data_IF_413546864101
#
_entry.id   IF_413546864101
#
_cell.length_a   1.000
_cell.length_b   1.000
_cell.length_c   1.000
_cell.angle_alpha   90.00
_cell.angle_beta   90.00
_cell.angle_gamma   90.00
#
_symmetry.space_group_name_H-M   'P 1'
#
loop_
_entity.id
_entity.type
_entity.pdbx_description
1 polymer ?
#
# COMPACT_ATOMS: atom_id res chain seq x y z
N UNK A 1 19.25 3.37 -13.81
CA UNK A 1 19.64 2.03 -13.56
C UNK A 1 19.25 1.69 -12.06
N UNK A 2 18.17 0.31 -11.98
CA UNK A 2 17.09 0.18 -11.21
C UNK A 2 18.30 -0.87 -10.47
N UNK A 3 18.41 -0.50 -9.41
CA UNK A 3 19.28 -1.78 -8.23
C UNK A 3 18.82 -3.04 -7.80
N UNK A 4 18.38 -3.90 -8.17
CA UNK A 4 17.87 -5.32 -7.80
C UNK A 4 19.55 -6.02 -6.74
N UNK A 5 18.59 -6.22 -5.74
CA UNK A 5 19.13 -7.25 -4.26
C UNK A 5 18.50 -8.66 -4.74
N UNK A 6 20.08 -9.06 -4.43
CA UNK A 6 19.13 -10.84 -4.85
C UNK A 6 19.78 -11.57 -3.37
N UNK A 7 20.57 -10.78 -3.03
CA UNK A 7 20.94 -11.42 -1.43
C UNK A 7 20.65 -10.82 -0.10
N UNK A 8 20.11 -11.58 1.46
CA UNK A 8 20.06 -10.82 2.16
C UNK A 8 21.13 -10.18 2.89
N UNK A 9 20.88 -8.73 3.04
CA UNK A 9 21.58 -7.71 3.05
C UNK A 9 20.90 -6.54 4.43
N UNK A 10 21.69 -6.26 5.14
CA UNK A 10 21.44 -5.49 6.22
C UNK A 10 21.06 -4.12 6.21
N UNK A 11 19.91 -4.15 6.44
CA UNK A 11 19.28 -2.67 5.95
C UNK A 11 20.16 -1.26 6.15
N UNK A 12 20.60 -1.66 8.00
CA UNK A 12 21.76 -0.71 8.68
C UNK A 12 22.87 -0.61 9.03
N UNK A 13 23.74 0.18 9.10
CA UNK A 13 25.12 -0.02 9.61
C UNK A 13 24.83 0.39 11.07
N UNK A 14 25.78 -0.27 12.01
CA UNK A 14 25.71 -0.38 13.74
C UNK A 14 25.68 1.25 13.99
N UNK A 15 25.61 2.55 13.37
CA UNK A 15 25.13 3.63 13.56
C UNK A 15 24.19 3.78 13.19
N UNK A 16 23.52 3.29 12.71
CA UNK A 16 21.95 3.58 12.47
C UNK A 16 21.85 4.55 10.92
N UNK A 17 22.79 4.64 10.28
CA UNK A 17 22.86 4.87 8.97
C UNK A 17 22.31 3.60 7.79
N UNK A 18 22.27 4.50 7.07
CA UNK A 18 21.62 3.41 5.58
C UNK A 18 22.27 2.39 5.06
N UNK A 19 22.81 1.12 5.43
CA UNK A 19 23.88 0.61 4.63
C UNK A 19 23.78 0.08 3.11
N UNK A 20 22.15 0.28 2.58
CA UNK A 20 21.81 -0.35 1.30
C UNK A 20 20.57 0.25 0.80
N UNK A 21 20.20 0.92 -0.68
CA UNK A 21 19.39 1.33 -1.49
C UNK A 21 19.53 0.39 -2.39
N UNK A 22 17.77 -0.02 -2.75
CA UNK A 22 17.62 -0.50 -4.08
C UNK A 22 16.34 -1.78 -3.78
N UNK A 23 15.82 -2.51 -4.53
CA UNK A 23 14.95 -3.43 -4.83
C UNK A 23 14.95 -4.84 -4.59
N UNK A 24 13.83 -5.32 -4.66
CA UNK A 24 13.98 -6.76 -4.26
C UNK A 24 12.91 -7.53 -4.62
N UNK A 25 12.57 -8.75 -5.46
CA UNK A 25 11.49 -9.56 -5.25
C UNK A 25 10.68 -10.36 -4.03
N UNK A 26 11.50 -10.25 -2.82
CA UNK A 26 10.58 -10.34 -1.77
C UNK A 26 11.86 -9.77 -0.97
N UNK A 27 11.50 -10.06 0.55
CA UNK A 27 12.11 -9.12 1.56
C UNK A 27 12.80 -10.14 1.69
N UNK A 28 14.37 -9.18 1.26
CA UNK A 28 15.76 -9.51 1.37
C UNK A 28 16.39 -8.21 2.57
N UNK A 29 15.97 -7.76 2.96
CA UNK A 29 16.48 -6.45 3.89
C UNK A 29 16.29 -6.40 5.38
N UNK A 30 17.44 -6.98 6.26
CA UNK A 30 17.37 -7.55 7.48
C UNK A 30 16.94 -6.22 8.23
N UNK A 31 15.90 -5.83 8.24
CA UNK A 31 15.42 -4.76 9.67
C UNK A 31 15.42 -4.97 10.63
N UNK A 32 16.25 -4.39 11.74
CA UNK A 32 16.08 -4.43 12.58
C UNK A 32 15.69 -2.93 13.74
N UNK A 33 14.84 -3.15 14.39
CA UNK A 33 13.95 -1.59 15.00
C UNK A 33 14.73 -1.24 15.66
N UNK A 34 15.95 -1.67 16.63
CA UNK A 34 16.83 -1.38 17.64
C UNK A 34 18.16 -0.41 16.96
N UNK A 35 18.43 -0.73 15.32
CA UNK A 35 18.89 0.09 14.96
C UNK A 35 18.67 1.49 14.51
N UNK A 36 17.11 1.19 14.47
CA UNK A 36 16.74 2.68 13.74
C UNK A 36 16.69 3.94 14.66
N UNK A 37 17.40 4.91 14.28
CA UNK A 37 18.09 6.26 14.78
C UNK A 37 17.02 7.41 14.07
N UNK A 38 16.71 8.09 14.89
CA UNK A 38 16.34 8.63 16.33
C UNK A 38 14.99 8.02 15.94
N UNK A 39 14.77 7.11 16.84
CA UNK A 39 13.75 5.87 17.52
C UNK A 39 12.36 6.92 17.96
N UNK A 40 12.60 8.59 17.95
CA UNK A 40 11.47 9.33 17.81
C UNK A 40 10.58 9.25 17.04
N UNK A 41 10.97 9.15 15.88
CA UNK A 41 10.36 9.77 14.87
C UNK A 41 9.78 7.80 13.53
N UNK A 42 10.46 7.35 14.13
CA UNK A 42 9.98 5.63 13.48
C UNK A 42 8.70 5.61 13.52
N UNK A 43 8.32 5.07 12.48
CA UNK A 43 6.83 4.60 11.78
C UNK A 43 6.97 3.79 11.45
N UNK A 44 5.98 2.71 11.15
CA UNK A 44 5.43 1.38 11.26
C UNK A 44 4.03 1.10 10.66
N UNK A 45 3.64 0.75 9.76
CA UNK A 45 1.99 0.29 9.18
C UNK A 45 2.02 -1.12 8.69
N UNK A 46 0.85 -1.70 8.57
CA UNK A 46 0.81 -2.48 7.42
C UNK A 46 -0.86 -2.01 7.31
N UNK A 47 -0.56 -1.49 6.13
CA UNK A 47 -2.17 -0.99 5.31
C UNK A 47 -2.32 -1.96 4.33
N UNK A 48 -3.87 -2.48 4.13
CA UNK A 48 -4.57 -3.19 3.36
C UNK A 48 -5.75 -2.73 2.47
N UNK A 49 -5.55 -2.49 1.41
CA UNK A 49 -7.17 -2.37 0.89
C UNK A 49 -7.25 -3.32 -0.13
N UNK A 50 -9.00 -3.68 0.09
CA UNK A 50 -9.30 -4.83 -0.52
C UNK A 50 -10.76 -4.37 -1.63
N UNK A 51 -10.83 -4.68 -2.33
CA UNK A 51 -11.81 -3.86 -3.56
C UNK A 51 -12.37 -4.98 -4.75
N UNK A 52 -13.45 -5.03 -5.15
CA UNK A 52 -14.34 -5.42 -6.38
C UNK A 52 -14.73 -4.40 -7.27
N UNK A 53 -14.17 -3.40 -7.29
CA UNK A 53 -14.25 -1.95 -8.27
C UNK A 53 -15.53 -1.35 -7.76
N UNK A 54 -16.67 -1.89 -6.88
CA UNK A 54 -17.88 -1.55 -6.49
C UNK A 54 -17.86 -0.68 -4.85
N UNK A 55 -17.40 -1.74 -3.97
CA UNK A 55 -17.07 -1.51 -2.75
C UNK A 55 -15.52 -1.74 -2.21
N UNK A 56 -14.90 -0.62 -1.35
CA UNK A 56 -13.63 -0.73 -1.09
C UNK A 56 -13.10 -1.07 0.82
N UNK A 57 -12.63 -1.73 0.56
CA UNK A 57 -12.43 -1.76 2.34
C UNK A 57 -10.53 -1.14 2.58
N UNK A 58 -10.47 -0.66 3.47
CA UNK A 58 -9.26 -0.36 4.29
C UNK A 58 -9.07 -0.84 5.83
N UNK A 59 -8.10 -1.92 6.14
CA UNK A 59 -7.49 -2.00 7.20
C UNK A 59 -6.11 -1.53 7.69
N UNK A 60 -5.92 -1.35 8.72
CA UNK A 60 -4.99 -0.57 8.67
C UNK A 60 -4.36 -0.64 10.31
N UNK A 61 -3.12 -1.17 10.40
CA UNK A 61 -2.44 -0.93 11.92
C UNK A 61 -1.20 0.09 11.84
N UNK A 62 -1.27 1.03 12.43
CA UNK A 62 0.04 1.68 12.68
C UNK A 62 0.79 2.27 14.05
N UNK A 63 2.12 2.31 13.98
CA UNK A 63 2.99 2.71 15.50
C UNK A 63 3.41 4.11 15.04
N UNK A 64 3.25 5.15 15.31
CA UNK A 64 4.10 6.33 15.19
C UNK A 64 4.95 6.61 16.17
N UNK A 65 5.30 4.99 17.21
CA UNK A 65 6.16 5.83 18.01
C UNK A 65 5.23 6.25 19.55
N UNK A 66 4.54 7.61 19.26
CA UNK A 66 3.62 8.27 20.17
C UNK A 66 2.45 7.69 20.59
N UNK A 67 2.08 6.94 19.41
CA UNK A 67 0.34 6.58 19.66
C UNK A 67 0.95 5.35 18.13
N UNK A 68 -0.41 4.41 18.15
CA UNK A 68 -0.77 3.80 17.87
C UNK A 68 -2.33 3.71 17.14
N UNK A 69 -2.79 3.27 16.16
CA UNK A 69 -4.38 2.94 15.82
C UNK A 69 -4.50 1.52 14.71
N UNK A 70 -5.99 1.18 14.79
CA UNK A 70 -6.20 0.53 14.48
C UNK A 70 -7.54 0.71 13.88
N UNK A 71 -7.52 0.97 12.39
CA UNK A 71 -8.17 1.98 11.83
C UNK A 71 -9.09 0.74 10.95
N UNK A 72 -10.61 0.94 10.67
CA UNK A 72 -11.42 0.01 9.38
C UNK A 72 -12.43 0.77 8.50
N UNK A 73 -12.54 0.70 7.47
CA UNK A 73 -13.42 1.72 6.68
C UNK A 73 -13.47 0.25 5.47
N UNK A 74 -15.23 0.27 5.34
CA UNK A 74 -16.07 0.12 4.21
C UNK A 74 -16.61 1.40 3.35
N UNK A 75 -16.23 1.24 2.11
CA UNK A 75 -16.64 2.29 0.84
C UNK A 75 -17.36 2.40 0.19
N UNK A 76 -18.59 2.18 -0.43
CA UNK A 76 -19.72 1.85 -0.98
C UNK A 76 -19.20 3.38 -1.98
N UNK A 77 -18.43 3.01 -3.55
CA UNK A 77 -18.20 4.48 -4.22
C UNK A 77 -18.80 4.58 -5.41
N UNK A 78 -19.95 4.08 -5.13
CA UNK A 78 -21.40 4.42 -6.47
C UNK A 78 -22.32 5.65 -5.94
N UNK A 79 -22.00 5.63 -4.60
CA UNK A 79 -22.79 6.21 -3.56
C UNK A 79 -21.79 7.32 -2.70
N UNK A 80 -20.69 7.01 -2.23
CA UNK A 80 -19.88 7.51 -1.17
C UNK A 80 -19.99 7.59 -0.01
N UNK A 81 -21.03 6.35 0.30
CA UNK A 81 -21.31 5.45 2.01
C UNK A 81 -20.20 5.16 2.13
N UNK A 82 -19.74 5.70 3.82
CA UNK A 82 -18.53 5.01 4.54
C UNK A 82 -19.28 5.04 6.11
N UNK A 83 -18.60 3.26 5.83
CA UNK A 83 -18.82 3.01 7.56
C UNK A 83 -17.01 2.95 7.97
N UNK A 84 -16.75 3.59 9.30
CA UNK A 84 -15.50 3.82 9.63
C UNK A 84 -15.67 3.04 11.08
N UNK A 85 -14.30 2.38 11.86
CA UNK A 85 -14.04 2.25 13.02
C UNK A 85 -12.48 2.71 12.91
N UNK A 86 -12.18 2.89 14.46
CA UNK A 86 -11.00 2.79 14.82
C UNK A 86 -10.67 3.01 16.38
N UNK A 87 -9.74 2.91 16.73
CA UNK A 87 -9.26 2.84 17.94
C UNK A 87 -7.66 3.59 18.06
N UNK A 88 -7.57 4.01 19.23
CA UNK A 88 -6.35 4.78 18.98
C UNK A 88 -5.60 4.28 20.81
N UNK A 89 -4.25 3.94 20.65
CA UNK A 89 -3.41 4.32 21.82
C UNK A 89 -2.18 5.18 21.69
N UNK A 90 -2.12 5.79 23.04
CA UNK A 90 -1.16 6.69 23.19
C UNK A 90 0.29 5.99 24.28
N UNK A 91 1.24 6.64 23.61
CA UNK A 91 2.02 5.88 24.72
C UNK A 91 2.63 4.98 23.95
N UNK A 92 2.71 4.64 22.62
CA UNK A 92 3.50 3.25 22.38
C UNK A 92 4.52 3.01 22.09
N UNK A 93 5.49 3.30 22.12
CA UNK A 93 6.79 3.35 21.85
C UNK A 93 7.66 1.71 21.48
N UNK A 94 7.26 1.04 22.80
CA UNK A 94 7.56 -0.08 23.24
C UNK A 94 6.48 -0.71 23.23
N UNK A 95 4.71 -0.74 22.21
CA UNK A 95 3.71 -1.65 22.56
C UNK A 95 3.00 -1.55 21.35
N UNK A 96 2.81 -2.64 21.07
CA UNK A 96 2.03 -2.73 19.87
C UNK A 96 3.21 -2.83 18.26
N UNK A 97 4.10 -3.67 18.64
CA UNK A 97 5.17 -3.73 17.93
C UNK A 97 4.99 -4.74 16.92
N UNK A 98 4.92 -4.39 15.10
CA UNK A 98 4.36 -5.05 14.46
C UNK A 98 5.63 -5.87 13.63
N UNK A 99 5.47 -6.84 12.89
CA UNK A 99 6.40 -7.77 12.50
C UNK A 99 7.49 -6.92 11.37
N UNK A 100 9.09 -7.43 11.60
CA UNK A 100 10.12 -6.96 11.11
C UNK A 100 9.78 -7.14 9.43
N UNK A 101 8.90 -8.37 9.32
CA UNK A 101 9.40 -8.87 7.78
C UNK A 101 7.60 -8.93 7.59
N UNK A 102 7.50 -9.15 6.36
CA UNK A 102 6.37 -8.72 6.04
C UNK A 102 5.34 -10.74 4.97
N UNK A 103 6.37 -10.92 4.14
CA UNK A 103 6.47 -11.60 3.41
C UNK A 103 6.92 -13.06 4.21
N UNK A 104 6.83 -13.25 5.14
CA UNK A 104 7.49 -14.80 5.58
C UNK A 104 5.68 -14.78 6.91
N UNK A 105 5.32 -16.13 7.21
CA UNK A 105 4.53 -16.41 8.29
C UNK A 105 4.87 -15.70 9.81
N UNK A 106 4.00 -14.70 9.91
CA UNK A 106 3.72 -14.19 11.40
C UNK A 106 2.42 -13.40 11.41
N UNK A 107 2.64 -12.96 12.71
CA UNK A 107 0.98 -13.00 13.51
C UNK A 107 1.29 -11.27 13.79
N UNK A 108 0.13 -10.63 14.19
CA UNK A 108 -0.39 -9.42 14.88
C UNK A 108 -1.44 -9.73 15.19
N UNK A 109 -1.70 -8.94 16.78
CA UNK A 109 -2.77 -8.93 17.50
C UNK A 109 -3.21 -6.97 18.45
N UNK A 110 -4.39 -6.65 18.14
CA UNK A 110 -4.41 -5.45 18.71
C UNK A 110 -5.84 -5.81 19.38
N UNK A 111 -6.19 -5.20 20.37
CA UNK A 111 -6.98 -5.46 21.53
C UNK A 111 -7.58 -4.76 21.94
N UNK A 112 -8.39 -3.05 21.97
CA UNK A 112 -8.01 -2.07 22.42
C UNK A 112 -9.68 -1.42 22.56
N UNK A 113 -10.12 -0.68 23.46
CA UNK A 113 -11.00 0.25 22.87
C UNK A 113 -12.16 -0.34 22.75
N UNK A 114 -13.01 -1.63 22.50
CA UNK A 114 -13.55 -2.57 21.94
C UNK A 114 -13.50 -2.46 20.43
N UNK A 115 -12.44 -2.41 20.02
CA UNK A 115 -11.46 -2.62 18.71
C UNK A 115 -10.98 -3.89 19.03
N UNK A 116 -10.90 -5.20 17.93
CA UNK A 116 -10.32 -5.73 17.75
C UNK A 116 -9.41 -5.77 16.23
N UNK A 117 -8.72 -6.21 16.13
CA UNK A 117 -7.86 -6.43 15.01
C UNK A 117 -6.73 -7.95 15.15
N UNK A 118 -6.80 -8.34 14.03
CA UNK A 118 -5.82 -9.67 13.68
C UNK A 118 -5.32 -9.59 12.24
N UNK A 119 -4.25 -9.52 12.49
CA UNK A 119 -3.23 -10.20 10.66
C UNK A 119 -2.70 -11.50 11.31
N UNK A 120 -3.21 -12.80 10.45
CA UNK A 120 -2.43 -13.77 10.18
C UNK A 120 -2.07 -13.96 9.20
N UNK A 121 -0.05 -13.71 8.75
CA UNK A 121 0.31 -14.43 7.60
C UNK A 121 0.85 -15.51 7.96
N UNK A 122 0.03 -16.64 6.46
CA UNK A 122 0.61 -17.75 6.22
C UNK A 122 1.15 -18.33 5.08
N UNK A 123 2.36 -19.41 4.87
CA UNK A 123 2.74 -19.51 3.44
C UNK A 123 2.08 -19.09 2.61
N UNK A 124 0.59 -19.27 2.22
CA UNK A 124 -0.10 -19.13 0.88
C UNK A 124 -1.31 -18.48 1.19
N UNK A 125 -1.23 -17.34 2.11
CA UNK A 125 -2.69 -16.89 2.07
C UNK A 125 -2.37 -15.88 3.94
N UNK A 126 -2.70 -14.56 3.54
CA UNK A 126 -2.87 -14.09 4.78
C UNK A 126 -4.87 -14.10 5.20
N UNK A 127 -5.13 -14.20 6.55
CA UNK A 127 -6.14 -13.86 7.48
C UNK A 127 -6.25 -12.58 8.02
N UNK A 128 -7.26 -11.85 7.71
CA UNK A 128 -7.72 -10.22 8.19
C UNK A 128 -8.48 -10.70 9.15
N UNK A 129 -8.79 -10.29 10.63
CA UNK A 129 -10.06 -9.90 11.23
C UNK A 129 -10.20 -7.96 11.84
N UNK A 130 -11.52 -7.83 11.69
CA UNK A 130 -11.54 -6.59 12.30
C UNK A 130 -12.89 -6.69 13.15
N UNK A 131 -13.03 -6.22 14.32
CA UNK A 131 -14.22 -6.03 14.62
C UNK A 131 -14.19 -4.45 15.73
N UNK A 132 -15.44 -4.02 15.88
CA UNK A 132 -15.67 -2.99 16.74
C UNK A 132 -17.22 -2.17 16.46
N UNK A 133 -16.92 -0.89 16.62
CA UNK A 133 -18.40 -0.53 16.26
C UNK A 133 -18.27 0.81 15.29
N UNK A 134 -19.31 0.45 14.45
CA UNK A 134 -19.48 2.01 13.23
C UNK A 134 -21.04 2.23 13.37
N UNK A 135 -21.47 3.74 13.38
CA UNK A 135 -22.26 4.63 13.06
C UNK A 135 -23.29 3.53 14.84
N UNK A 136 -22.53 3.20 15.58
CA UNK A 136 -23.84 2.44 17.10
C UNK A 136 -24.15 1.00 16.38
N UNK A 137 -23.72 0.23 15.62
CA UNK A 137 -23.89 -0.60 14.89
C UNK A 137 -22.46 -1.54 15.52
N UNK A 138 -22.23 -3.05 15.68
CA UNK A 138 -21.49 -4.25 15.64
C UNK A 138 -20.81 -4.00 13.70
N UNK A 139 -19.55 -4.07 13.40
CA UNK A 139 -18.85 -3.75 12.54
C UNK A 139 -18.04 -4.75 12.86
N UNK A 140 -18.01 -5.67 11.51
CA UNK A 140 -16.97 -7.26 11.39
C UNK A 140 -16.67 -7.07 10.13
N UNK A 141 -15.20 -7.56 10.17
CA UNK A 141 -14.87 -7.62 8.53
C UNK A 141 -13.83 -9.12 9.04
N UNK A 142 -13.76 -10.14 7.84
CA UNK A 142 -13.03 -11.31 7.84
C UNK A 142 -12.78 -11.31 6.51
N UNK A 143 -11.36 -11.55 6.52
CA UNK A 143 -11.03 -11.70 4.53
C UNK A 143 -10.09 -12.86 4.63
N UNK A 144 -9.90 -13.60 3.79
CA UNK A 144 -8.40 -14.56 3.55
C UNK A 144 -7.90 -14.05 2.17
N UNK A 145 -6.99 -13.71 1.92
CA UNK A 145 -6.00 -13.00 0.37
C UNK A 145 -5.29 -13.97 0.06
N UNK A 146 -4.79 -14.50 -0.80
CA UNK A 146 -4.65 -15.82 -1.69
C UNK A 146 -3.22 -15.22 -2.26
N UNK A 147 -1.90 -16.09 -2.21
CA UNK A 147 -1.02 -16.19 -3.21
C UNK A 147 0.04 -17.35 -3.21
N UNK A 148 0.66 -17.49 -4.32
CA UNK A 148 1.57 -18.64 -4.27
C UNK A 148 2.87 -18.36 -3.66
N UNK A 149 3.78 -19.89 -2.92
CA UNK A 149 4.67 -19.57 -2.22
C UNK A 149 5.87 -18.88 -2.89
N UNK A 150 5.55 -19.16 -4.27
CA UNK A 150 6.80 -18.39 -5.28
C UNK A 150 6.47 -16.94 -5.92
N UNK A 151 5.20 -16.44 -5.67
CA UNK A 151 4.91 -15.46 -6.03
C UNK A 151 5.66 -14.15 -5.04
N UNK A 152 6.42 -13.27 -6.37
CA UNK A 152 7.49 -12.36 -6.09
C UNK A 152 6.33 -11.06 -5.32
N UNK A 153 6.82 -10.05 -5.11
CA UNK A 153 6.62 -8.81 -4.48
C UNK A 153 7.43 -7.65 -4.63
N UNK A 154 6.85 -6.61 -4.65
CA UNK A 154 8.10 -5.31 -4.49
C UNK A 154 8.88 -4.98 -3.52
N UNK A 155 9.89 -5.21 -2.65
CA UNK A 155 10.25 -4.75 -1.10
C UNK A 155 11.46 -3.67 -1.48
N UNK A 156 11.29 -2.57 -1.46
CA UNK A 156 12.13 -1.60 -1.81
C UNK A 156 12.77 -0.68 -0.58
N UNK A 157 13.65 -0.27 -0.29
CA UNK A 157 14.42 0.85 0.36
C UNK A 157 14.87 2.33 -0.44
N UNK A 158 13.89 2.85 0.09
CA UNK A 158 14.17 4.62 -0.21
C UNK A 158 14.61 5.54 0.52
N UNK A 159 15.55 5.59 0.30
CA UNK A 159 16.77 7.04 1.13
C UNK A 159 16.02 8.38 1.12
N UNK A 160 16.47 9.32 1.64
CA UNK A 160 16.37 10.47 1.79
C UNK A 160 17.19 11.49 1.06
N UNK A 161 17.21 12.37 0.38
CA UNK A 161 18.30 12.93 -0.03
C UNK A 161 19.25 13.78 1.36
N UNK A 162 20.19 13.50 1.39
CA UNK A 162 20.75 14.68 2.34
C UNK A 162 20.88 13.91 4.18
N UNK A 163 20.32 12.85 4.09
CA UNK A 163 19.83 12.36 5.33
C UNK A 163 20.05 10.75 5.66
N UNK A 164 21.26 11.00 6.05
CA UNK A 164 22.17 9.24 6.10
C UNK A 164 21.44 8.25 7.02
N UNK A 165 20.31 8.44 8.00
CA UNK A 165 19.83 8.06 8.66
C UNK A 165 18.01 8.19 8.67
N UNK A 166 17.58 8.93 7.49
CA UNK A 166 16.41 8.07 7.07
C UNK A 166 16.46 7.76 5.66
N UNK A 167 15.13 6.43 6.04
CA UNK A 167 14.63 5.52 4.62
C UNK A 167 13.21 5.21 5.07
N UNK A 168 12.98 4.72 3.53
CA UNK A 168 11.49 3.99 3.92
C UNK A 168 11.95 2.59 3.36
N UNK A 169 11.76 1.50 4.25
CA UNK A 169 11.72 0.40 3.64
C UNK A 169 9.95 -0.10 3.70
N UNK A 170 9.91 -0.77 2.28
CA UNK A 170 8.67 -1.00 2.16
C UNK A 170 8.42 -2.25 1.37
N UNK A 171 7.43 -2.78 1.47
CA UNK A 171 6.83 -3.97 0.92
C UNK A 171 5.27 -4.19 0.42
N UNK A 172 5.23 -4.31 -0.94
CA UNK A 172 3.74 -4.54 -2.12
C UNK A 172 3.63 -5.67 -2.47
N UNK A 173 2.92 -6.20 -1.51
CA UNK A 173 2.35 -7.85 -1.45
C UNK A 173 1.09 -7.13 -2.79
N UNK A 174 0.69 -7.45 -3.76
CA UNK A 174 -0.02 -7.17 -4.98
C UNK A 174 -0.89 -8.60 -5.44
N UNK A 175 -1.39 -8.32 -6.32
CA UNK A 175 -2.22 -9.15 -7.37
C UNK A 175 -3.01 -10.09 -6.03
N UNK A 176 -3.51 -9.95 -4.82
CA UNK A 176 -4.11 -11.28 -3.89
C UNK A 176 -5.87 -10.90 -4.30
N UNK A 177 -5.89 -12.44 -4.85
CA UNK A 177 -7.14 -13.02 -4.76
C UNK A 177 -7.72 -12.43 -3.67
N UNK A 178 -8.69 -12.23 -3.11
CA UNK A 178 -9.50 -11.85 -1.85
C UNK A 178 -10.81 -12.18 -1.53
N UNK A 179 -10.99 -12.78 -0.78
CA UNK A 179 -12.99 -13.49 -0.42
C UNK A 179 -13.17 -12.99 1.04
N UNK A 180 -14.17 -12.60 1.27
CA UNK A 180 -14.32 -12.18 2.70
C UNK A 180 -16.07 -12.03 2.91
N UNK A 181 -15.74 -11.12 4.03
CA UNK A 181 -17.49 -10.06 4.26
C UNK A 181 -17.02 -9.01 5.19
N UNK A 182 -18.02 -8.17 5.04
CA UNK A 182 -18.03 -7.44 6.07
C UNK A 182 -19.33 -7.38 6.84
N UNK A 183 -20.06 -7.54 7.80
CA UNK A 183 -21.01 -7.33 8.82
C UNK A 183 -21.31 -6.12 9.22
N UNK A 184 -21.92 -5.29 9.17
CA UNK A 184 -22.58 -4.29 9.95
C UNK A 184 -24.52 -3.81 10.53
N UNK A 185 -24.17 -4.35 11.57
CA UNK A 185 -25.56 -4.63 12.42
C UNK A 185 -25.96 -6.49 11.82
N UNK A 186 -27.48 -6.13 10.80
CA UNK A 186 -27.98 -7.18 10.14
C UNK A 186 -27.35 -7.24 8.95
N UNK A 187 -26.82 -6.12 7.87
CA UNK A 187 -26.48 -6.07 6.90
C UNK A 187 -25.41 -6.69 6.40
N UNK A 188 -25.07 -7.65 5.52
CA UNK A 188 -23.61 -8.10 4.93
C UNK A 188 -23.31 -7.71 3.73
N UNK A 189 -22.43 -7.72 3.42
CA UNK A 189 -21.53 -7.20 2.34
C UNK A 189 -20.26 -8.13 2.01
N UNK A 190 -20.51 -9.07 1.03
CA UNK A 190 -19.66 -10.03 0.38
C UNK A 190 -18.58 -9.72 -0.68
N UNK A 191 -17.70 -10.24 -0.45
CA UNK A 191 -16.40 -10.43 -1.18
C UNK A 191 -16.29 -11.47 -2.08
N UNK A 192 -16.08 -11.75 -3.23
CA UNK A 192 -15.90 -13.33 -3.89
C UNK A 192 -14.51 -13.13 -4.58
N UNK A 193 -13.79 -14.00 -4.33
CA UNK A 193 -12.74 -14.56 -5.13
C UNK A 193 -12.64 -14.44 -6.45
N UNK A 194 -13.66 -14.31 -7.03
CA UNK A 194 -13.55 -14.08 -8.85
C UNK A 194 -13.52 -12.70 -9.03
N UNK A 195 -13.67 -11.54 -8.12
CA UNK A 195 -13.65 -10.12 -8.94
C UNK A 195 -12.65 -9.55 -7.83
N UNK A 196 -12.52 -9.93 -6.51
CA UNK A 196 -11.81 -9.09 -5.25
C UNK A 196 -10.54 -9.05 -5.11
N UNK A 197 -10.20 -8.09 -5.37
CA UNK A 197 -8.34 -8.36 -4.74
C UNK A 197 -7.57 -7.12 -3.58
N UNK A 198 -7.02 -7.82 -3.19
CA UNK A 198 -6.17 -7.25 -1.77
C UNK A 198 -4.54 -7.26 -2.54
N UNK A 199 -4.30 -5.64 -1.61
CA UNK A 199 -2.99 -5.21 -1.77
C UNK A 199 -2.65 -4.79 -0.43
N UNK A 200 -1.30 -5.13 0.20
CA UNK A 200 -0.57 -5.00 1.32
C UNK A 200 0.69 -4.00 0.89
N UNK A 201 0.25 -2.84 1.66
CA UNK A 201 1.16 -1.90 1.83
C UNK A 201 1.84 -1.71 3.11
N UNK A 202 2.60 -2.53 3.20
CA UNK A 202 3.61 -2.81 4.83
C UNK A 202 5.10 -1.65 4.67
N UNK A 203 4.96 -1.08 5.91
CA UNK A 203 6.12 0.33 5.68
C UNK A 203 6.69 0.51 7.16
N UNK A 204 7.87 0.77 6.95
CA UNK A 204 8.72 0.92 8.31
C UNK A 204 9.81 2.01 7.59
N UNK A 205 10.44 2.95 8.49
CA UNK A 205 10.91 3.88 8.19
C UNK A 205 11.32 5.10 9.28
N UNK A 206 11.68 5.82 8.37
CA UNK A 206 11.89 7.27 9.35
C UNK A 206 11.92 8.45 8.22
N UNK A 207 11.10 9.11 8.55
CA UNK A 207 10.40 10.24 7.61
C UNK A 207 11.39 11.68 7.93
N UNK A 208 11.79 12.88 6.62
CA UNK A 208 11.66 13.89 6.41
C UNK A 208 9.98 14.52 7.45
N UNK A 209 10.04 15.51 7.89
CA UNK A 209 8.85 16.36 8.56
C UNK A 209 8.05 16.16 7.27
N UNK A 210 8.13 16.98 6.07
CA UNK A 210 7.32 16.82 5.43
C UNK A 210 7.38 16.33 3.85
N UNK A 211 6.68 15.16 3.24
CA UNK A 211 7.11 14.57 2.34
C UNK A 211 5.55 14.34 1.39
N UNK A 212 5.77 14.14 0.48
CA UNK A 212 4.51 14.23 -0.63
C UNK A 212 4.85 12.72 -1.42
N UNK A 213 4.20 12.07 -1.76
CA UNK A 213 4.07 10.91 -2.89
C UNK A 213 2.59 10.83 -3.71
N UNK A 214 3.15 9.96 -4.63
CA UNK A 214 1.73 9.58 -5.50
C UNK A 214 2.33 7.80 -5.50
N UNK A 215 0.92 7.24 -5.16
CA UNK A 215 1.10 5.56 -5.06
C UNK A 215 0.02 5.21 -5.60
N UNK A 216 -0.16 3.90 -6.68
CA UNK A 216 -0.82 4.18 -7.70
C UNK A 216 -1.03 2.19 -7.86
N UNK A 217 -2.37 1.19 -7.55
CA UNK A 217 -2.19 -0.07 -7.12
C UNK A 217 -3.14 -0.12 -8.06
N UNK A 218 -3.81 -1.62 -8.81
CA UNK A 218 -4.95 -2.59 -9.36
C UNK A 218 -4.04 -4.00 -9.77
N UNK A 219 -5.45 -4.59 -9.56
CA UNK A 219 -5.25 -6.05 -9.89
C UNK A 219 -6.54 -6.31 -10.70
N UNK A 220 -6.72 -7.19 -11.36
CA UNK A 220 -7.39 -8.18 -12.49
C UNK A 220 -6.97 -9.65 -12.64
N UNK A 221 -7.83 -10.16 -13.57
CA UNK A 221 -7.12 -11.09 -14.52
C UNK A 221 -7.07 -10.91 -15.71
N UNK A 222 -6.12 -11.23 -16.33
CA UNK A 222 -6.02 -11.11 -18.11
C UNK A 222 -5.77 -12.56 -18.37
N UNK A 223 -6.69 -12.73 -19.40
CA UNK A 223 -6.51 -14.38 -19.83
C UNK A 223 -6.46 -15.68 -18.76
N UNK A 224 -7.17 -15.43 -17.60
CA UNK A 224 -7.04 -16.32 -16.68
C UNK A 224 -6.00 -16.23 -15.69
N UNK A 225 -4.97 -15.30 -15.94
CA UNK A 225 -3.46 -15.21 -15.51
C UNK A 225 -3.71 -13.93 -14.89
N UNK A 226 -3.33 -13.81 -12.95
CA UNK A 226 -3.55 -12.67 -12.52
C UNK A 226 -2.68 -11.67 -12.93
N UNK A 227 -2.98 -10.31 -13.29
CA UNK A 227 -1.99 -9.09 -13.67
C UNK A 227 -2.65 -8.30 -12.65
N UNK A 228 -1.47 -7.09 -12.22
CA UNK A 228 -1.27 -6.04 -11.56
C UNK A 228 -0.41 -4.98 -11.70
N UNK A 229 -0.18 -4.17 -11.18
CA UNK A 229 0.58 -3.04 -10.99
C UNK A 229 1.24 -2.20 -10.07
N UNK A 230 1.82 -2.34 -9.47
CA UNK A 230 2.24 -1.27 -8.46
C UNK A 230 3.04 0.01 -8.93
N UNK A 231 2.97 1.83 -9.00
CA UNK A 231 3.34 2.77 -9.07
C UNK A 231 3.48 3.67 -8.44
N UNK A 232 4.89 4.11 -7.88
CA UNK A 232 4.94 4.87 -7.13
C UNK A 232 5.94 6.19 -7.71
N UNK A 233 5.73 7.42 -7.23
CA UNK A 233 7.16 8.68 -7.49
C UNK A 233 6.62 9.46 -6.20
N UNK A 234 7.96 10.42 -6.35
CA UNK A 234 8.21 12.12 -5.60
C UNK A 234 8.56 11.40 -4.05
N UNK A 235 7.91 9.99 -3.18
CA UNK A 235 8.16 9.66 -2.29
C UNK A 235 10.22 10.13 -1.40
N UNK A 236 10.86 10.14 -1.75
CA UNK A 236 12.14 9.63 -2.07
C UNK A 236 13.38 9.88 -3.13
N UNK A 237 14.44 9.72 -2.75
CA UNK A 237 15.39 9.99 -3.43
C UNK A 237 15.68 8.32 -4.75
N UNK A 238 14.97 8.55 -5.91
CA UNK A 238 14.62 7.38 -6.81
C UNK A 238 15.86 7.03 -7.29
N UNK A 239 17.34 7.66 -7.20
CA UNK A 239 18.11 6.99 -7.89
C UNK A 239 18.95 5.63 -8.36
N UNK A 240 18.10 5.58 -6.96
CA UNK A 240 19.04 3.35 -7.08
C UNK A 240 17.40 2.60 -7.41
N UNK A 241 16.37 3.11 -7.47
CA UNK A 241 15.14 2.41 -7.74
C UNK A 241 13.94 2.87 -7.62
N UNK A 242 12.70 2.91 -8.45
CA UNK A 242 11.55 3.30 -8.17
C UNK A 242 10.64 2.09 -7.59
N UNK A 243 9.80 2.70 -7.06
CA UNK A 243 8.85 1.53 -6.15
C UNK A 243 7.83 0.61 -7.13
N UNK A 244 8.08 1.21 -8.95
CA UNK A 244 7.12 0.77 -9.95
C UNK A 244 8.02 -0.90 -10.29
N UNK A 245 6.50 -1.48 -10.67
CA UNK A 245 6.66 -2.53 -10.89
C UNK A 245 5.33 -3.15 -11.58
N UNK A 246 5.32 -4.33 -12.35
CA UNK A 246 4.33 -5.30 -12.96
C UNK A 246 4.26 -6.50 -12.93
N UNK A 247 3.57 -6.88 -12.21
CA UNK A 247 2.96 -8.40 -11.83
C UNK A 247 2.33 -8.94 -12.42
N UNK A 248 2.88 -10.34 -13.24
CA UNK A 248 1.88 -11.09 -13.69
C UNK A 248 2.28 -12.76 -13.74
N UNK A 249 1.11 -13.60 -13.27
CA UNK A 249 0.92 -15.13 -12.61
C UNK A 249 1.87 -15.15 -11.58
N UNK A 250 1.76 -14.29 -10.53
CA UNK A 250 3.16 -14.49 -9.82
C UNK A 250 4.72 -13.73 -9.76
N UNK A 251 4.94 -13.08 -10.93
CA UNK A 251 6.24 -12.65 -11.32
C UNK A 251 6.41 -11.15 -11.35
N UNK A 252 7.10 -10.64 -10.96
CA UNK A 252 7.38 -9.33 -10.94
C UNK A 252 8.33 -8.93 -12.07
N UNK A 253 7.96 -7.88 -12.98
CA UNK A 253 8.18 -7.24 -14.08
C UNK A 253 8.78 -6.39 -14.19
N UNK A 254 9.87 -5.89 -13.51
CA UNK A 254 10.83 -4.20 -13.30
C UNK A 254 10.51 -3.39 -14.38
N UNK A 255 9.39 -2.14 -14.15
CA UNK A 255 9.80 -1.35 -15.24
C UNK A 255 10.49 -0.08 -15.16
N UNK A 256 10.53 1.01 -16.05
CA UNK A 256 11.26 2.63 -15.66
C UNK A 256 10.14 3.03 -14.78
N UNK A 257 10.61 4.07 -14.42
CA UNK A 257 9.87 5.64 -13.94
C UNK A 257 8.45 6.04 -14.22
N UNK A 258 7.37 5.59 -14.13
CA UNK A 258 5.94 6.33 -14.57
C UNK A 258 5.69 7.69 -13.95
N UNK A 259 4.83 8.10 -14.37
CA UNK A 259 4.69 9.60 -14.24
C UNK A 259 3.57 9.75 -14.72
N UNK A 260 2.80 11.03 -14.54
CA UNK A 260 1.25 11.83 -15.31
C UNK A 260 1.90 12.57 -16.31
N UNK A 261 1.65 12.70 -17.61
CA UNK A 261 1.49 13.49 -18.57
C UNK A 261 1.16 15.19 -17.99
N UNK A 262 0.02 14.59 -17.35
CA UNK A 262 -0.17 16.05 -16.51
C UNK A 262 -0.66 15.87 -14.99
N UNK A 263 0.11 16.32 -13.63
CA UNK A 263 -0.39 16.42 -12.62
C UNK A 263 -1.74 17.25 -12.57
N UNK A 264 -2.46 15.88 -11.82
CA UNK A 264 -3.91 16.23 -11.50
C UNK A 264 -3.36 17.17 -9.95
N UNK A 265 -4.42 18.04 -9.63
CA UNK A 265 -4.65 18.78 -8.92
C UNK A 265 -5.78 19.94 -8.18
N UNK A 266 -6.24 20.68 -7.48
CA UNK A 266 -6.69 21.50 -7.42
C UNK A 266 -7.19 22.47 -8.66
N UNK A 267 -6.13 22.80 -9.32
CA UNK A 267 -6.16 23.53 -10.53
C UNK A 267 -6.72 22.80 -11.93
N UNK A 268 -6.26 20.81 -12.01
CA UNK A 268 -6.10 20.25 -12.86
C UNK A 268 -7.44 19.54 -13.13
N UNK A 269 -8.11 19.67 -11.49
CA UNK A 269 -8.81 18.84 -11.58
C UNK A 269 -8.69 16.90 -11.43
N UNK A 270 -9.39 16.53 -10.27
CA UNK A 270 -8.73 15.45 -9.69
C UNK A 270 -9.79 14.36 -10.48
N UNK A 271 -11.01 14.63 -11.49
CA UNK A 271 -11.59 13.86 -11.24
C UNK A 271 -11.88 13.93 -13.25
N UNK A 272 -11.04 14.64 -14.21
CA UNK A 272 -10.37 14.65 -15.25
C UNK A 272 -9.50 13.20 -15.47
N UNK A 273 -9.69 12.85 -16.71
CA UNK A 273 -8.34 11.56 -17.37
C UNK A 273 -6.77 11.91 -17.01
N UNK A 274 -6.54 10.57 -16.27
CA UNK A 274 -5.14 10.78 -15.89
C UNK A 274 -4.37 10.01 -17.34
N UNK A 275 -2.83 10.38 -17.77
CA UNK A 275 -2.30 9.51 -18.25
C UNK A 275 -1.39 9.36 -18.18
N UNK A 276 -0.74 8.13 -17.99
CA UNK A 276 0.50 7.81 -17.24
C UNK A 276 0.76 6.54 -17.90
N UNK A 277 2.47 6.94 -18.32
CA UNK A 277 3.31 6.98 -19.16
C UNK A 277 4.84 6.43 -18.32
N UNK A 278 5.22 5.55 -18.94
CA UNK A 278 7.03 4.70 -18.39
C UNK A 278 7.86 5.31 -19.54
N UNK A 279 9.19 5.36 -18.89
CA UNK A 279 10.14 6.12 -19.23
C UNK A 279 10.41 5.02 -20.21
N UNK A 280 10.32 3.68 -20.23
CA UNK A 280 10.74 2.74 -21.24
C UNK A 280 9.29 2.08 -22.47
N UNK A 281 8.74 3.17 -22.12
CA UNK A 281 7.33 2.97 -22.67
C UNK A 281 7.06 1.45 -22.90
N UNK A 282 6.73 0.91 -21.30
CA UNK A 282 6.20 -0.70 -21.58
C UNK A 282 5.14 -0.06 -20.64
N UNK A 283 4.47 1.19 -19.91
CA UNK A 283 3.07 0.93 -19.63
C UNK A 283 2.69 2.31 -19.97
N UNK A 284 1.77 2.22 -20.61
CA UNK A 284 0.66 3.60 -21.15
C UNK A 284 -0.53 3.45 -21.03
N UNK A 285 -1.18 4.12 -19.48
CA UNK A 285 -2.45 4.10 -19.51
C UNK A 285 -3.35 5.10 -18.94
N UNK A 286 -4.27 5.34 -19.48
CA UNK A 286 -5.22 6.11 -18.96
C UNK A 286 -6.48 5.96 -18.14
N UNK A 287 -6.21 6.51 -16.70
CA UNK A 287 -7.06 6.41 -15.50
C UNK A 287 -8.77 7.05 -16.02
N UNK A 288 -9.59 6.68 -16.23
CA UNK A 288 -11.03 7.70 -16.26
C UNK A 288 -11.37 7.59 -14.58
N UNK A 289 -11.24 8.82 -14.10
CA UNK A 289 -12.07 8.71 -12.58
C UNK A 289 -13.39 8.38 -12.46
N UNK A 290 -13.80 7.53 -11.52
CA UNK A 290 -15.04 8.02 -11.13
C UNK A 290 -15.42 8.35 -9.53
N UNK A 291 -14.33 8.31 -8.76
CA UNK A 291 -14.72 8.72 -7.04
C UNK A 291 -13.49 8.95 -6.60
N UNK A 292 -13.03 9.82 -5.82
CA UNK A 292 -12.20 10.64 -4.88
C UNK A 292 -12.46 10.17 -3.95
N UNK A 293 -11.92 9.53 -2.79
CA UNK A 293 -11.25 9.09 -1.60
C UNK A 293 -10.71 10.31 -0.81
N UNK A 294 -11.21 11.66 -0.95
CA UNK A 294 -10.40 12.29 -0.34
C UNK A 294 -10.43 12.67 1.44
N UNK A 295 -9.82 12.48 1.96
CA UNK A 295 -9.44 12.62 3.59
C UNK A 295 -8.24 13.68 3.81
N UNK A 296 -8.62 13.65 5.07
CA UNK A 296 -7.74 14.52 5.77
C UNK A 296 -7.70 15.81 5.59
N UNK A 297 -6.31 16.50 6.41
CA UNK A 297 -6.32 17.85 6.18
C UNK A 297 -4.89 18.18 6.51
N UNK A 298 -3.80 19.00 6.13
CA UNK A 298 -3.02 19.77 6.48
C UNK A 298 -3.16 20.82 7.93
N UNK A 299 -2.44 20.87 8.53
CA UNK A 299 -3.23 22.04 9.60
C UNK A 299 -1.99 23.37 9.37
N UNK A 300 -2.20 24.13 9.46
CA UNK A 300 -1.02 25.71 9.06
C UNK A 300 0.11 24.95 8.25
N UNK A 301 -0.17 24.22 6.90
CA UNK A 301 1.34 23.49 6.35
C UNK A 301 2.12 22.82 7.47
N UNK A 302 1.92 22.39 8.45
CA UNK A 302 3.24 21.51 9.45
C UNK A 302 2.20 20.44 10.13
N UNK A 303 0.64 20.02 10.03
CA UNK A 303 0.29 18.37 10.83
C UNK A 303 -0.30 18.42 9.82
N UNK A 304 -0.54 16.57 9.76
CA UNK A 304 -1.56 16.33 9.21
C UNK A 304 -1.25 15.93 8.19
N UNK A 305 -2.41 14.94 7.62
CA UNK A 305 -1.84 14.24 5.89
C UNK A 305 -3.32 14.73 5.16
N UNK A 306 -3.23 15.33 3.91
CA UNK A 306 -4.13 15.23 3.32
C UNK A 306 -4.00 14.47 2.22
N UNK A 307 -5.20 13.26 1.57
CA UNK A 307 -5.00 12.27 0.37
C UNK A 307 -6.25 12.65 -0.31
N UNK A 308 -5.67 12.65 -1.49
CA UNK A 308 -6.89 12.35 -2.53
C UNK A 308 -6.68 10.87 -3.04
N UNK A 309 -7.45 10.23 -3.31
CA UNK A 309 -7.02 8.84 -3.30
C UNK A 309 -8.03 8.62 -4.52
N UNK A 310 -7.64 8.24 -5.83
CA UNK A 310 -8.63 8.48 -6.61
C UNK A 310 -8.83 7.33 -7.54
N UNK A 311 -10.00 6.76 -7.94
CA UNK A 311 -10.16 5.52 -8.20
C UNK A 311 -10.76 5.90 -9.21
N UNK A 312 -10.64 4.40 -10.12
CA UNK A 312 -10.93 5.04 -11.93
C UNK A 312 -10.64 3.76 -12.63
N UNK A 313 -11.34 3.57 -14.07
CA UNK A 313 -11.09 2.64 -14.77
C UNK A 313 -10.26 2.38 -15.72
N UNK A 314 -9.05 2.06 -15.69
CA UNK A 314 -8.03 1.83 -16.30
C UNK A 314 -7.89 1.52 -18.01
N UNK A 315 -7.74 1.77 -18.87
CA UNK A 315 -7.80 1.48 -20.38
C UNK A 315 -6.41 1.72 -20.91
N UNK A 316 -5.47 0.44 -21.75
CA UNK A 316 -4.21 1.04 -22.57
C UNK A 316 -3.44 -0.45 -22.37
N UNK A 317 -2.20 -0.46 -21.95
CA UNK A 317 -1.15 -1.42 -22.14
C UNK A 317 -0.13 -1.64 -21.31
N UNK A 318 0.60 -2.50 -20.83
CA UNK A 318 1.62 -2.90 -20.27
C UNK A 318 2.22 -4.19 -21.28
N UNK A 319 3.85 -3.61 -21.05
CA UNK A 319 4.94 -4.72 -21.62
C UNK A 319 5.70 -5.33 -20.95
N UNK A 320 5.55 -7.25 -20.61
CA UNK A 320 6.27 -8.03 -19.90
C UNK A 320 7.70 -8.25 -20.48
N UNK A 321 8.54 -8.12 -19.52
CA UNK A 321 9.98 -8.57 -19.86
C UNK A 321 10.48 -9.63 -21.26
N UNK A 322 9.68 -10.16 -21.51
CA UNK A 322 9.59 -11.09 -22.34
C UNK A 322 8.95 -10.45 -23.32
N UNK A 323 8.59 -9.05 -23.69
CA UNK A 323 8.24 -8.56 -24.95
C UNK A 323 7.13 -8.60 -24.97
N UNK A 324 6.12 -9.21 -24.14
CA UNK A 324 4.03 -9.79 -24.25
C UNK A 324 3.65 -8.44 -23.91
N UNK A 325 3.18 -8.30 -24.92
CA UNK A 325 1.95 -6.54 -24.73
C UNK A 325 0.95 -7.36 -23.96
N UNK A 326 0.35 -6.99 -23.13
CA UNK A 326 -1.12 -6.80 -22.22
C UNK A 326 -1.82 -6.35 -22.68
N UNK A 327 -3.59 -6.24 -23.17
CA UNK A 327 -3.97 -4.91 -22.99
C UNK A 327 -4.51 -4.75 -21.40
N UNK A 328 -4.88 -3.91 -21.24
CA UNK A 328 -5.39 -3.11 -19.77
C UNK A 328 -6.99 -2.81 -20.39
N UNK A 329 -7.80 -2.89 -19.84
CA UNK A 329 -9.43 -2.68 -20.20
C UNK A 329 -10.24 -2.70 -19.07
N UNK A 330 -10.53 -1.74 -19.18
CA UNK A 330 -11.64 -1.52 -17.91
C UNK A 330 -11.36 -1.79 -16.63
N UNK A 331 -9.93 -2.02 -16.15
CA UNK A 331 -9.97 -2.68 -15.09
C UNK A 331 -9.80 -1.17 -14.34
N UNK A 332 -10.37 -1.76 -12.86
CA UNK A 332 -10.81 -1.15 -11.55
C UNK A 332 -8.84 -0.85 -11.15
N UNK A 333 -8.94 0.33 -10.41
CA UNK A 333 -7.35 0.58 -9.94
C UNK A 333 -7.46 2.11 -9.11
N UNK A 334 -6.86 2.45 -8.22
CA UNK A 334 -6.50 3.73 -7.80
C UNK A 334 -5.21 4.03 -8.07
N UNK A 335 -5.20 5.53 -7.71
CA UNK A 335 -3.76 6.25 -7.86
C UNK A 335 -3.98 7.55 -6.99
N UNK A 336 -3.27 7.76 -5.75
CA UNK A 336 -3.32 8.38 -4.65
C UNK A 336 -2.56 9.75 -4.84
N UNK A 337 -2.78 10.68 -4.59
CA UNK A 337 -1.64 12.05 -3.73
C UNK A 337 -1.98 12.32 -2.62
N UNK A 338 -0.30 12.41 -2.00
CA UNK A 338 -0.68 12.77 -0.35
C UNK A 338 0.59 13.55 -0.30
N UNK A 339 0.03 14.64 0.47
CA UNK A 339 0.64 15.56 1.30
C UNK A 339 0.74 14.69 3.03
N UNK A 340 1.86 14.96 3.80
CA UNK A 340 2.10 14.36 4.94
C UNK A 340 2.87 15.78 5.80
N UNK A 341 2.42 16.25 6.80
CA UNK A 341 3.35 16.74 8.01
C UNK A 341 3.24 15.77 9.38
N UNK A 342 4.55 15.72 9.63
CA UNK A 342 4.66 14.80 10.95
C UNK A 342 5.74 14.69 11.04
#
# INVERSE_FOLDING_TARGET
MQKEITERTALLNEDGTLAVAGWARRNLFEYDRKLVGPRGRLKEWDFYQISNGTLMVQINFFNITIASAATASLIDMRNGRKLACASLSLGTRNRYLLPEVSDTPNYFRYDKNGVYLEFDTCEEKRKLLFGGIAQGKKFRMRFDMYYGKDDENITIVTPFAGKPNRFFLTTKQNCMPCEGKVVWGKKEFVFDRADTFAVLDWGRGVWPHKNVWYWGNGATYIDGKRFGFEITWKIGDESNATETCLFFDGKAHKIGAVDVEKFPGDDNGWMKPWHFVSDDGRFDVTMTPFYDNKSGVVLFGQLGMKTHQVHGLWNGYAVLDDGTRLEIKDMYAFCEYVVNAW
#
